data_IF_177872834541
#
_entry.id   IF_177872834541
#
_cell.length_a   1.000
_cell.length_b   1.000
_cell.length_c   1.000
_cell.angle_alpha   90.00
_cell.angle_beta   90.00
_cell.angle_gamma   90.00
#
_symmetry.space_group_name_H-M   'P 1'
#
loop_
_entity.id
_entity.type
_entity.pdbx_description
1 polymer ?
#
# COMPACT_ATOMS: atom_id res chain seq x y z
N UNK A 1 28.97 14.19 0.11
CA UNK A 1 27.81 12.87 0.30
C UNK A 1 27.33 12.40 -0.99
N UNK A 2 27.41 11.39 -1.58
CA UNK A 2 27.38 10.69 -2.66
C UNK A 2 26.11 10.27 -2.27
N UNK A 3 24.68 10.61 -2.80
CA UNK A 3 23.63 9.64 -2.51
C UNK A 3 23.42 8.63 -3.64
N UNK A 4 24.07 7.84 -2.59
CA UNK A 4 23.58 6.04 -3.95
C UNK A 4 22.54 6.00 -4.51
N UNK A 5 22.26 6.18 -5.71
CA UNK A 5 21.17 6.14 -6.72
C UNK A 5 20.28 4.94 -5.39
N UNK A 6 18.54 4.91 -5.21
CA UNK A 6 18.14 4.29 -4.69
C UNK A 6 17.82 2.58 -5.58
N UNK A 7 18.26 1.67 -5.09
CA UNK A 7 18.05 0.90 -5.16
C UNK A 7 16.77 0.06 -6.02
N UNK A 8 17.17 -0.54 -6.72
CA UNK A 8 15.50 -0.99 -7.74
C UNK A 8 15.11 -2.32 -6.82
N UNK A 9 13.60 -2.58 -6.11
CA UNK A 9 13.64 -3.56 -5.36
C UNK A 9 12.88 -4.57 -6.60
N UNK A 10 11.37 -3.97 -7.33
CA UNK A 10 10.70 -4.40 -8.24
C UNK A 10 10.76 -3.56 -9.53
N UNK A 11 10.68 -4.57 -10.60
CA UNK A 11 10.42 -4.04 -11.97
C UNK A 11 9.46 -5.10 -12.87
N UNK A 12 8.52 -4.02 -13.72
CA UNK A 12 7.53 -4.77 -13.98
C UNK A 12 7.74 -4.27 -15.57
N UNK A 13 7.36 -5.59 -16.44
CA UNK A 13 7.60 -5.23 -17.89
C UNK A 13 6.71 -5.75 -18.49
N UNK A 14 5.71 -4.88 -19.46
CA UNK A 14 4.65 -4.76 -19.92
C UNK A 14 3.93 -6.23 -18.99
N UNK A 15 3.55 -6.05 -18.02
CA UNK A 15 2.94 -7.14 -17.26
C UNK A 15 1.39 -6.91 -17.17
N UNK A 16 0.77 -7.95 -17.43
CA UNK A 16 -1.14 -7.81 -17.83
C UNK A 16 -1.43 -8.88 -16.30
N UNK A 17 -2.40 -8.56 -16.18
CA UNK A 17 -3.65 -8.91 -15.10
C UNK A 17 -4.82 -9.11 -15.77
N UNK A 18 -5.46 -10.60 -16.10
CA UNK A 18 -6.85 -11.02 -16.33
C UNK A 18 -7.35 -11.45 -15.64
N UNK A 19 -8.20 -11.50 -15.25
CA UNK A 19 -9.40 -12.09 -14.82
C UNK A 19 -10.73 -12.91 -15.70
N UNK A 20 -10.95 -13.64 -16.01
CA UNK A 20 -11.57 -14.07 -17.19
C UNK A 20 -11.40 -13.58 -18.51
N UNK A 21 -12.82 -12.48 -19.10
CA UNK A 21 -12.54 -11.77 -19.86
C UNK A 21 -12.11 -10.44 -19.91
N UNK A 22 -11.99 -10.25 -18.47
CA UNK A 22 -11.69 -8.69 -18.02
C UNK A 22 -10.40 -8.79 -18.00
N UNK A 23 -9.51 -7.84 -18.56
CA UNK A 23 -8.32 -7.26 -18.62
C UNK A 23 -7.62 -5.68 -17.46
N UNK A 24 -7.87 -6.15 -15.96
CA UNK A 24 -7.52 -5.41 -15.02
C UNK A 24 -6.53 -4.36 -15.11
N UNK A 25 -5.33 -5.05 -15.60
CA UNK A 25 -4.29 -4.59 -15.64
C UNK A 25 -3.51 -5.20 -17.24
N UNK A 26 -2.72 -3.55 -18.04
CA UNK A 26 -2.87 -4.09 -19.35
C UNK A 26 -1.17 -3.47 -19.60
N UNK A 27 -0.33 -4.33 -20.11
CA UNK A 27 1.45 -4.06 -20.34
C UNK A 27 1.52 -3.14 -19.58
N UNK A 28 1.33 -3.35 -18.26
CA UNK A 28 2.40 -2.51 -17.18
C UNK A 28 3.63 -2.41 -16.95
N UNK A 29 4.36 -0.68 -17.26
CA UNK A 29 5.88 -1.07 -16.94
C UNK A 29 6.42 0.00 -16.11
N UNK A 30 6.56 -0.34 -14.87
CA UNK A 30 7.49 0.31 -14.25
C UNK A 30 8.61 -0.09 -12.98
N UNK A 31 8.84 0.81 -12.72
CA UNK A 31 9.66 -0.09 -11.28
C UNK A 31 9.40 0.94 -9.74
N UNK A 32 9.58 -0.01 -8.82
CA UNK A 32 9.82 0.24 -7.28
C UNK A 32 11.11 0.33 -6.62
N UNK A 33 11.69 1.51 -6.47
CA UNK A 33 13.01 1.49 -5.61
C UNK A 33 12.55 1.69 -4.18
N UNK A 34 13.47 1.32 -3.48
CA UNK A 34 13.62 1.52 -1.75
C UNK A 34 13.65 3.12 -1.71
N UNK A 35 12.28 3.15 -0.54
CA UNK A 35 12.37 4.30 0.10
C UNK A 35 11.45 5.18 -0.85
N UNK A 36 10.73 4.73 -1.94
CA UNK A 36 9.79 5.13 -2.91
C UNK A 36 8.23 5.19 -2.08
N UNK A 37 7.31 6.09 -2.11
CA UNK A 37 6.03 6.65 -1.72
C UNK A 37 5.31 6.50 -2.59
N UNK A 38 4.80 5.60 -3.24
CA UNK A 38 4.21 5.31 -4.71
C UNK A 38 2.66 5.95 -4.34
N UNK A 39 1.85 6.76 -4.78
CA UNK A 39 0.62 6.86 -4.51
C UNK A 39 0.01 6.06 -6.52
N UNK A 40 -0.80 5.13 -6.25
CA UNK A 40 -1.00 4.57 -7.29
C UNK A 40 -3.06 5.42 -7.52
N UNK A 41 -3.31 6.30 -8.19
CA UNK A 41 -4.68 6.58 -8.24
C UNK A 41 -5.40 6.75 -9.66
N UNK A 42 -6.50 6.81 -9.78
CA UNK A 42 -7.47 6.55 -10.89
C UNK A 42 -8.69 6.12 -10.58
N UNK A 43 -9.91 6.11 -11.03
CA UNK A 43 -11.26 5.96 -11.30
C UNK A 43 -11.20 4.64 -10.64
N UNK A 44 -12.80 4.01 -10.05
CA UNK A 44 -13.17 2.71 -9.37
C UNK A 44 -13.09 1.94 -10.92
N UNK A 45 -12.42 0.45 -10.67
CA UNK A 45 -12.36 0.24 -11.60
C UNK A 45 -11.48 0.19 -12.95
N UNK A 46 -10.21 1.48 -12.06
CA UNK A 46 -9.03 1.02 -13.44
C UNK A 46 -7.93 0.38 -13.07
N UNK A 47 -7.87 -0.43 -12.04
CA UNK A 47 -7.01 -1.72 -12.29
C UNK A 47 -6.02 -1.10 -11.01
N UNK A 48 -6.43 0.16 -10.04
CA UNK A 48 -5.35 -0.14 -8.83
C UNK A 48 -5.09 -1.37 -8.08
N UNK A 49 -5.97 -1.69 -7.64
CA UNK A 49 -5.66 -3.20 -6.34
C UNK A 49 -5.14 -4.46 -7.46
N UNK A 50 -5.58 -4.42 -8.77
CA UNK A 50 -4.90 -5.23 -9.38
C UNK A 50 -3.10 -5.52 -9.49
N UNK A 51 -2.92 -4.05 -10.05
CA UNK A 51 -1.67 -3.58 -9.73
C UNK A 51 -0.91 -4.03 -8.73
N UNK A 52 -1.52 -3.42 -7.73
CA UNK A 52 -0.58 -3.75 -6.09
C UNK A 52 -0.20 -5.32 -6.02
N UNK A 53 -1.48 -6.02 -6.58
CA UNK A 53 -1.45 -7.36 -6.31
C UNK A 53 -0.33 -7.89 -7.08
N UNK A 54 -0.49 -7.47 -8.26
CA UNK A 54 0.36 -8.19 -9.50
C UNK A 54 1.94 -7.20 -8.66
N UNK A 55 2.22 -6.18 -8.32
CA UNK A 55 3.56 -6.10 -7.64
C UNK A 55 3.84 -6.61 -6.47
N UNK A 56 2.70 -7.15 -5.27
CA UNK A 56 2.99 -8.20 -4.50
C UNK A 56 3.16 -10.00 -5.15
N UNK A 57 2.86 -10.06 -6.53
CA UNK A 57 3.02 -11.68 -6.77
C UNK A 57 1.88 -12.22 -6.52
N UNK A 58 0.74 -11.76 -5.98
CA UNK A 58 -0.06 -12.82 -5.47
C UNK A 58 -1.31 -12.82 -6.82
N UNK A 59 -1.59 -12.00 -8.10
CA UNK A 59 -2.09 -12.82 -8.76
C UNK A 59 -0.93 -13.79 -9.77
N UNK A 60 -1.78 -14.25 -10.83
CA UNK A 60 -1.56 -14.52 -12.38
C UNK A 60 -1.26 -13.02 -12.79
N UNK A 61 0.01 -13.95 -13.99
CA UNK A 61 0.17 -12.45 -14.98
C UNK A 61 0.78 -12.69 -16.16
N UNK A 62 0.55 -12.10 -17.20
CA UNK A 62 1.98 -12.50 -18.12
C UNK A 62 2.68 -10.84 -18.51
N UNK A 63 3.90 -11.68 -19.30
CA UNK A 63 4.74 -10.51 -19.60
C UNK A 63 5.72 -10.51 -17.84
N UNK A 64 6.97 -9.70 -17.41
CA UNK A 64 7.91 -10.14 -16.52
C UNK A 64 7.55 -9.37 -15.62
N UNK A 65 7.65 -9.78 -14.55
CA UNK A 65 7.86 -9.16 -12.62
C UNK A 65 9.59 -9.87 -12.26
N UNK A 66 10.24 -8.93 -11.80
CA UNK A 66 11.23 -9.33 -11.47
C UNK A 66 11.47 -8.42 -9.83
N UNK A 67 11.70 -9.67 -8.77
CA UNK A 67 11.63 -9.07 -7.48
C UNK A 67 13.30 -9.06 -7.22
N UNK A 68 14.15 -8.07 -7.23
CA UNK A 68 15.92 -7.94 -6.97
C UNK A 68 16.22 -7.93 -5.69
N UNK A 69 15.21 -8.38 -4.60
CA UNK A 69 15.91 -8.98 -3.40
C UNK A 69 14.69 -10.13 -3.09
N UNK A 70 15.10 -11.39 -3.60
CA UNK A 70 14.26 -12.68 -3.08
C UNK A 70 13.98 -12.86 -1.83
N UNK A 71 14.80 -12.71 -1.09
CA UNK A 71 14.96 -12.47 -0.06
C UNK A 71 13.67 -11.46 0.94
N UNK A 72 13.09 -10.20 0.40
CA UNK A 72 12.57 -9.39 0.88
C UNK A 72 11.42 -10.18 1.37
N UNK A 73 11.27 -9.43 2.57
CA UNK A 73 9.54 -9.24 3.25
C UNK A 73 8.48 -8.58 2.43
N UNK A 74 7.48 -8.46 2.33
CA UNK A 74 6.33 -8.51 1.10
C UNK A 74 5.40 -8.06 2.47
N UNK A 75 4.54 -6.99 2.47
CA UNK A 75 3.32 -6.92 3.56
C UNK A 75 2.11 -6.01 2.53
N UNK A 76 1.36 -6.53 2.81
CA UNK A 76 -0.11 -5.95 1.94
C UNK A 76 -1.53 -6.31 3.37
N UNK A 77 -1.40 -4.55 3.02
CA UNK A 77 -2.85 -4.32 3.88
C UNK A 77 -3.92 -4.02 3.21
N UNK A 78 -5.05 -4.61 2.98
CA UNK A 78 -6.26 -4.44 2.34
C UNK A 78 -7.15 -3.54 2.81
N UNK A 79 -8.02 -2.86 1.63
CA UNK A 79 -8.95 -2.07 2.11
C UNK A 79 -9.80 -2.38 3.25
N UNK A 80 -10.27 -3.46 3.29
CA UNK A 80 -11.23 -4.58 4.67
C UNK A 80 -10.11 -4.63 5.35
N UNK A 81 -9.21 -4.68 6.77
CA UNK A 81 -8.25 -5.57 7.21
C UNK A 81 -9.15 -7.16 7.99
N UNK A 82 -8.08 -8.07 7.44
CA UNK A 82 -8.91 -9.22 8.03
C UNK A 82 -8.35 -9.52 9.04
N UNK A 83 -8.98 -9.68 10.04
CA UNK A 83 -8.44 -9.89 11.25
C UNK A 83 -8.51 -11.04 12.08
N UNK A 84 -7.56 -11.55 12.86
CA UNK A 84 -7.94 -12.86 13.08
C UNK A 84 -9.22 -13.00 14.32
N UNK A 85 -9.78 -14.26 14.58
CA UNK A 85 -10.43 -14.14 16.22
C UNK A 85 -9.55 -14.38 17.19
N UNK A 86 -8.70 -13.35 17.60
CA UNK A 86 -7.64 -13.49 18.41
C UNK A 86 -7.73 -12.26 19.16
N UNK A 87 -6.96 -11.79 19.97
CA UNK A 87 -6.59 -10.68 21.14
C UNK A 87 -5.87 -9.77 19.83
N UNK A 88 -5.56 -8.16 19.96
CA UNK A 88 -4.79 -7.14 19.60
C UNK A 88 -3.11 -8.06 19.65
N UNK A 89 -2.78 -8.06 20.76
CA UNK A 89 -1.50 -8.72 20.68
C UNK A 89 -1.35 -10.03 19.81
N UNK A 90 -2.26 -11.02 19.98
CA UNK A 90 -2.10 -12.98 19.32
C UNK A 90 -2.46 -12.56 17.76
N UNK A 91 -2.69 -11.10 16.94
CA UNK A 91 -2.67 -10.94 16.17
C UNK A 91 -1.26 -10.35 15.01
N UNK A 92 -0.92 -9.77 16.32
CA UNK A 92 0.82 -9.81 16.00
C UNK A 92 1.71 -10.80 15.86
N UNK A 93 1.66 -11.46 17.20
CA UNK A 93 2.26 -12.47 17.20
C UNK A 93 2.49 -14.16 15.75
N UNK A 94 1.12 -13.72 15.70
CA UNK A 94 0.87 -14.73 14.51
C UNK A 94 1.09 -14.21 13.14
N UNK A 95 1.40 -12.78 13.28
CA UNK A 95 1.85 -12.64 11.75
C UNK A 95 3.91 -12.62 11.99
N UNK A 96 4.01 -12.36 12.83
CA UNK A 96 5.45 -12.31 13.07
C UNK A 96 5.97 -13.77 12.98
N UNK A 97 5.42 -14.66 14.27
CA UNK A 97 6.01 -16.22 13.33
C UNK A 97 5.58 -16.42 11.91
N UNK A 98 4.47 -16.21 10.99
CA UNK A 98 4.24 -16.73 10.44
C UNK A 98 5.36 -15.80 8.96
N UNK A 99 6.09 -14.66 9.42
CA UNK A 99 7.19 -14.33 8.53
C UNK A 99 8.53 -14.45 9.10
N UNK A 100 8.65 -14.92 10.10
CA UNK A 100 9.70 -15.13 10.89
C UNK A 100 10.53 -15.81 11.79
N UNK A 101 10.13 -17.54 10.85
CA UNK A 101 9.59 -18.44 12.07
C UNK A 101 10.65 -19.14 12.63
N UNK A 102 11.83 -18.65 11.97
CA UNK A 102 13.05 -18.88 12.87
C UNK A 102 13.79 -17.61 13.69
N UNK A 103 13.32 -17.08 13.78
CA UNK A 103 13.45 -15.74 14.55
C UNK A 103 13.17 -16.40 16.49
N UNK A 104 13.74 -16.45 17.19
CA UNK A 104 13.20 -16.27 18.85
C UNK A 104 12.25 -15.57 19.23
N UNK A 105 11.24 -16.37 19.95
CA UNK A 105 10.16 -15.82 20.33
C UNK A 105 10.36 -14.27 21.21
N UNK A 106 11.18 -14.27 21.70
CA UNK A 106 11.33 -13.37 22.45
C UNK A 106 11.63 -11.76 21.75
N UNK A 107 12.11 -11.96 20.73
CA UNK A 107 12.68 -10.82 19.67
C UNK A 107 11.36 -11.01 18.33
N UNK A 108 10.09 -11.56 18.88
CA UNK A 108 8.90 -11.91 18.34
C UNK A 108 7.92 -10.76 18.58
N UNK A 109 8.51 -10.81 20.48
CA UNK A 109 7.65 -10.54 21.49
C UNK A 109 8.04 -8.82 21.66
N UNK A 110 8.90 -8.81 21.63
CA UNK A 110 9.88 -7.55 21.08
C UNK A 110 8.68 -6.23 19.86
N UNK A 111 9.33 -6.95 18.86
CA UNK A 111 8.59 -6.38 17.73
C UNK A 111 6.95 -6.17 17.98
N UNK A 112 6.57 -7.08 18.50
CA UNK A 112 5.64 -6.65 18.72
C UNK A 112 4.82 -5.52 19.60
N UNK A 113 5.58 -5.85 20.53
CA UNK A 113 5.56 -4.45 21.92
C UNK A 113 5.46 -3.34 20.82
N UNK A 114 6.63 -2.98 20.41
CA UNK A 114 6.63 -1.77 19.08
C UNK A 114 5.97 -1.87 18.57
N UNK A 115 5.79 -2.71 17.63
CA UNK A 115 4.53 -2.01 16.77
C UNK A 115 3.37 -1.82 17.54
N UNK A 116 2.71 -2.11 18.60
CA UNK A 116 1.67 -1.55 19.42
C UNK A 116 2.10 -0.27 19.87
N UNK A 117 3.05 0.08 20.41
CA UNK A 117 3.98 1.30 20.72
C UNK A 117 3.34 2.17 19.55
N UNK A 118 3.79 1.63 18.58
CA UNK A 118 4.13 2.66 17.24
C UNK A 118 2.56 3.52 16.49
N UNK A 119 1.59 2.02 16.74
CA UNK A 119 0.10 2.57 16.37
C UNK A 119 -0.74 2.89 17.81
N UNK A 120 -0.40 3.07 18.60
CA UNK A 120 -1.04 3.36 20.06
C UNK A 120 -2.08 2.61 20.46
N UNK A 121 -1.72 1.54 20.45
CA UNK A 121 -2.68 0.11 20.50
C UNK A 121 -2.40 -1.08 21.74
N UNK A 122 -1.16 -0.11 22.82
CA UNK A 122 -1.03 -0.50 23.89
C UNK A 122 -1.74 -1.12 25.56
N UNK A 123 -2.91 -0.41 25.25
CA UNK A 123 -3.79 -0.09 26.48
C UNK A 123 -4.84 -1.04 25.54
N UNK A 124 -4.93 -1.70 24.36
CA UNK A 124 -6.19 -2.65 24.07
C UNK A 124 -5.27 -3.98 23.69
N UNK A 125 -3.93 -4.24 23.95
CA UNK A 125 -2.85 -5.42 23.66
C UNK A 125 -3.90 -6.80 24.03
N UNK A 126 -4.58 -7.08 24.95
CA UNK A 126 -5.47 -8.06 25.54
C UNK A 126 -6.53 -7.99 24.91
N UNK A 127 -7.78 -7.24 24.11
CA UNK A 127 -9.02 -6.80 23.47
C UNK A 127 -8.76 -7.96 22.58
N UNK A 128 -10.42 -8.80 21.92
CA UNK A 128 -10.60 -9.03 20.58
C UNK A 128 -10.09 -8.22 19.51
N UNK A 129 -9.89 -8.71 18.72
CA UNK A 129 -9.36 -7.83 17.72
C UNK A 129 -10.36 -7.31 17.09
N UNK A 130 -11.46 -7.80 16.61
CA UNK A 130 -12.82 -7.46 16.43
C UNK A 130 -13.38 -7.25 17.04
N UNK A 131 -13.00 -6.45 17.90
CA UNK A 131 -14.32 -5.37 18.94
C UNK A 131 -13.83 -3.93 19.06
N UNK A 132 -12.74 -3.91 18.14
CA UNK A 132 -11.88 -2.67 17.83
C UNK A 132 -12.76 -1.53 16.77
N UNK A 133 -12.57 -0.47 17.50
CA UNK A 133 -13.54 0.81 16.27
C UNK A 133 -12.45 0.44 14.76
N UNK A 134 -13.61 0.59 13.62
CA UNK A 134 -12.73 1.03 12.61
C UNK A 134 -11.16 1.31 12.03
N UNK A 135 -11.32 2.81 12.88
CA UNK A 135 -9.80 3.14 12.64
C UNK A 135 -8.78 2.41 13.71
N UNK A 136 -8.94 1.71 14.52
CA UNK A 136 -7.98 0.75 15.81
C UNK A 136 -8.17 -0.37 14.98
N UNK A 137 -8.80 -1.35 13.87
CA UNK A 137 -8.34 -2.42 13.12
C UNK A 137 -7.37 -1.62 11.88
N UNK A 138 -7.62 -0.90 11.34
CA UNK A 138 -6.79 -0.29 10.71
C UNK A 138 -5.62 -0.15 10.90
N UNK A 139 -5.28 0.45 12.38
CA UNK A 139 -3.86 0.96 13.04
C UNK A 139 -3.51 -0.82 12.84
N UNK A 140 -4.20 -1.61 13.69
CA UNK A 140 -3.56 -2.67 13.93
C UNK A 140 -3.28 -3.62 12.58
N UNK A 141 -3.73 -3.53 11.39
CA UNK A 141 -3.41 -4.66 10.44
C UNK A 141 -2.13 -3.65 9.76
N UNK A 142 -2.25 -2.17 10.07
CA UNK A 142 -0.99 -1.53 9.44
C UNK A 142 0.43 -1.79 10.75
N UNK A 143 0.05 -1.96 12.21
CA UNK A 143 1.11 -2.30 12.92
C UNK A 143 1.37 -3.87 12.33
N UNK A 144 0.51 -4.83 12.08
CA UNK A 144 1.27 -6.58 11.44
C UNK A 144 1.84 -6.05 10.60
N UNK A 145 1.77 -4.92 9.50
CA UNK A 145 2.42 -5.16 8.09
C UNK A 145 3.65 -4.11 8.51
N UNK A 146 3.73 -3.37 9.57
CA UNK A 146 5.18 -2.24 10.38
C UNK A 146 6.63 -3.78 10.99
N UNK A 147 5.91 -4.81 11.78
CA UNK A 147 6.05 -5.60 12.67
C UNK A 147 6.83 -6.37 11.78
N UNK A 148 6.63 -7.13 10.67
CA UNK A 148 7.26 -7.66 9.80
C UNK A 148 8.57 -7.37 9.22
N UNK A 149 8.54 -5.79 9.46
CA UNK A 149 9.74 -5.14 8.55
C UNK A 149 9.95 -5.31 7.29
N UNK A 150 8.89 -4.91 6.13
CA UNK A 150 9.16 -5.59 5.24
C UNK A 150 10.01 -4.42 3.99
N UNK A 151 10.03 -5.12 2.81
CA UNK A 151 10.93 -3.98 2.08
C UNK A 151 10.47 -3.17 1.19
N UNK A 152 8.88 -3.44 1.32
CA UNK A 152 7.80 -3.11 0.88
C UNK A 152 6.75 -3.25 1.34
N UNK A 153 5.69 -2.23 2.20
CA UNK A 153 4.38 -1.94 2.34
C UNK A 153 3.38 -1.86 0.90
N UNK A 154 2.30 -2.22 0.75
CA UNK A 154 1.16 -2.20 -0.32
C UNK A 154 0.06 -1.80 0.59
N UNK A 155 -0.26 -0.86 0.37
CA UNK A 155 -2.05 -0.14 0.97
C UNK A 155 -2.78 -0.15 -0.22
N UNK A 156 -3.75 -1.05 -0.18
CA UNK A 156 -4.92 -0.93 -0.80
C UNK A 156 -6.39 -0.17 -0.37
N UNK A 157 -6.07 1.13 -0.76
CA UNK A 157 -7.25 2.53 0.12
C UNK A 157 -7.38 2.57 1.39
N UNK A 158 -6.06 2.72 2.13
CA UNK A 158 -5.94 2.22 4.16
C UNK A 158 -6.89 2.93 4.57
N UNK A 159 -7.57 4.04 4.14
CA UNK A 159 -8.37 5.11 4.68
C UNK A 159 -10.07 5.37 3.97
N UNK A 160 -10.18 4.25 2.80
CA UNK A 160 -11.38 4.65 2.28
C UNK A 160 -12.59 4.31 3.46
N UNK A 161 -12.80 3.74 4.22
CA UNK A 161 -13.62 3.35 5.55
C UNK A 161 -13.94 3.88 6.80
N UNK A 162 -12.93 4.97 7.04
CA UNK A 162 -12.48 5.82 8.13
C UNK A 162 -13.28 6.72 8.35
N UNK A 163 -13.60 7.14 9.59
CA UNK A 163 -13.78 8.82 9.56
C UNK A 163 -12.99 9.77 9.72
N UNK A 164 -13.28 11.21 9.60
CA UNK A 164 -12.05 12.41 9.48
C UNK A 164 -10.94 11.98 10.85
N UNK A 165 -11.26 11.49 11.78
CA UNK A 165 -10.28 11.82 12.94
C UNK A 165 -9.24 10.46 12.22
N UNK A 166 -10.16 9.15 12.36
CA UNK A 166 -9.19 7.90 11.73
C UNK A 166 -8.49 7.77 11.17
N UNK A 167 -8.87 8.72 9.72
CA UNK A 167 -8.45 8.90 8.45
C UNK A 167 -6.32 10.07 9.01
N UNK A 168 -6.82 10.81 9.72
CA UNK A 168 -5.52 11.68 10.25
C UNK A 168 -4.39 10.97 10.84
N UNK A 169 -4.90 9.83 11.48
CA UNK A 169 -4.25 9.29 12.23
C UNK A 169 -3.59 8.41 11.86
N UNK A 170 -4.53 7.60 11.02
CA UNK A 170 -3.53 6.54 9.32
C UNK A 170 -2.48 7.79 8.51
N UNK A 171 -3.39 8.41 8.25
CA UNK A 171 -1.85 8.94 7.32
C UNK A 171 -0.57 9.72 8.18
N UNK A 172 -0.90 10.02 9.29
CA UNK A 172 0.39 10.53 10.23
C UNK A 172 1.04 9.34 10.37
N UNK A 173 0.32 8.03 10.59
CA UNK A 173 1.29 7.16 10.45
C UNK A 173 1.98 6.69 9.49
N UNK A 174 1.17 6.39 8.49
CA UNK A 174 1.69 5.95 6.81
C UNK A 174 3.09 7.39 6.76
N UNK A 175 3.20 8.49 6.93
CA UNK A 175 4.20 9.25 6.64
C UNK A 175 5.10 9.18 8.16
N UNK A 176 4.81 8.97 9.09
CA UNK A 176 5.88 7.84 9.82
C UNK A 176 7.06 6.57 9.22
N UNK A 177 6.11 6.21 8.51
CA UNK A 177 7.11 4.96 8.37
C UNK A 177 7.37 5.51 6.60
N UNK A 178 7.22 6.17 6.38
CA UNK A 178 8.03 7.11 5.41
C UNK A 178 8.94 7.51 5.62
N UNK A 179 8.56 8.12 6.82
CA UNK A 179 10.53 9.02 7.03
C UNK A 179 10.97 7.83 7.76
N UNK A 180 10.84 6.46 8.35
CA UNK A 180 12.03 5.82 8.40
C UNK A 180 12.53 4.79 7.77
N UNK A 181 12.21 5.55 6.37
CA UNK A 181 12.65 5.04 4.95
C UNK A 181 12.26 3.96 4.65
N UNK A 182 10.27 3.17 4.99
CA UNK A 182 9.46 2.18 4.17
C UNK A 182 9.48 2.70 2.74
N UNK A 183 9.48 1.35 1.71
CA UNK A 183 9.20 1.34 0.77
C UNK A 183 7.65 1.73 0.96
N UNK A 184 6.96 2.05 0.50
CA UNK A 184 5.02 2.07 0.33
C UNK A 184 4.80 2.47 -0.76
N UNK A 185 3.56 1.25 -1.56
CA UNK A 185 3.23 1.14 -2.64
C UNK A 185 1.33 1.69 -1.94
N UNK A 186 0.40 3.00 -2.25
CA UNK A 186 -0.64 2.88 -1.70
C UNK A 186 -1.48 3.49 -2.85
N UNK A 187 -2.73 2.72 -2.74
CA UNK A 187 -3.74 2.70 -4.04
C UNK A 187 -4.44 3.90 -3.30
N UNK A 188 -4.96 4.70 -3.68
CA UNK A 188 -6.29 5.62 -2.98
C UNK A 188 -6.85 6.37 -4.30
N UNK A 189 -8.07 7.25 -4.10
CA UNK A 189 -9.08 7.63 -5.31
C UNK A 189 -9.29 9.26 -4.41
N UNK A 190 -8.57 9.52 -3.44
CA UNK A 190 -7.95 10.72 -2.85
C UNK A 190 -6.75 10.98 -3.09
N UNK A 191 -6.91 12.17 -3.78
CA UNK A 191 -6.46 13.41 -4.55
C UNK A 191 -5.35 14.00 -3.61
N UNK A 192 -6.17 14.53 -2.49
CA UNK A 192 -5.39 15.09 -1.56
C UNK A 192 -4.67 14.27 -0.71
N UNK A 193 -4.84 13.01 -0.44
CA UNK A 193 -3.73 12.22 0.64
C UNK A 193 -2.75 11.73 -0.36
N UNK A 194 -3.04 11.69 -1.50
CA UNK A 194 -1.52 11.50 -2.47
C UNK A 194 -0.67 12.13 -2.57
N UNK A 195 -1.26 13.90 -2.63
CA UNK A 195 -0.67 14.96 -2.83
C UNK A 195 0.16 14.91 -1.49
N UNK A 196 -0.19 14.43 -0.03
CA UNK A 196 0.00 14.94 1.24
C UNK A 196 1.43 14.01 1.29
N UNK A 197 1.30 12.70 1.31
CA UNK A 197 1.99 11.27 1.31
C UNK A 197 2.84 11.04 0.31
N UNK A 198 2.79 11.28 -1.09
CA UNK A 198 3.74 10.10 -1.70
C UNK A 198 4.51 10.96 -2.39
N UNK A 199 5.78 10.48 -2.89
CA UNK A 199 7.01 11.00 -3.14
C UNK A 199 6.38 11.05 -5.09
N UNK A 200 6.12 10.44 -5.43
CA UNK A 200 5.60 9.54 -6.88
C UNK A 200 3.86 8.92 -7.08
N UNK A 201 3.70 9.65 -7.90
CA UNK A 201 2.04 9.48 -8.46
C UNK A 201 1.82 8.42 -10.06
N UNK A 202 1.19 7.37 -9.83
CA UNK A 202 1.32 6.27 -10.71
C UNK A 202 -0.40 6.95 -11.20
N UNK A 203 -0.86 7.63 -12.08
CA UNK A 203 -2.33 7.30 -12.96
C UNK A 203 -2.41 6.24 -13.61
N UNK A 204 -3.66 5.63 -13.49
CA UNK A 204 -4.74 4.01 -14.25
C UNK A 204 -5.43 4.71 -14.56
N UNK A 205 -5.63 4.32 -16.45
CA UNK A 205 -6.96 4.26 -16.85
C UNK A 205 -7.04 3.03 -17.21
N UNK A 206 -8.49 2.53 -17.72
CA UNK A 206 -8.71 1.27 -18.34
C UNK A 206 -7.89 0.25 -18.37
N UNK A 207 -7.33 0.02 -16.97
CA UNK A 207 -5.79 -0.79 -16.69
C UNK A 207 -4.62 -0.17 -17.07
N UNK A 208 -4.28 0.60 -17.64
CA UNK A 208 -3.31 1.23 -18.27
C UNK A 208 -2.24 1.95 -17.15
N UNK A 209 -0.89 2.09 -16.99
CA UNK A 209 -0.34 3.23 -16.58
C UNK A 209 -0.36 4.06 -17.54
N UNK A 210 -1.25 5.25 -17.48
CA UNK A 210 -1.00 6.86 -18.26
C UNK A 210 -0.10 7.78 -17.84
N UNK A 211 0.09 7.70 -16.49
CA UNK A 211 1.42 8.32 -16.08
C UNK A 211 1.96 7.93 -15.02
N UNK A 212 3.26 8.76 -14.64
CA UNK A 212 4.20 8.24 -13.82
C UNK A 212 4.94 9.22 -13.58
N UNK A 213 5.04 9.93 -12.66
CA UNK A 213 5.26 11.35 -12.48
C UNK A 213 5.79 11.47 -10.57
N UNK A 214 6.48 12.27 -10.66
CA UNK A 214 6.66 12.75 -8.90
C UNK A 214 5.53 13.84 -8.84
N UNK A 215 5.26 13.57 -7.29
CA UNK A 215 3.96 14.09 -6.87
C UNK A 215 3.67 15.63 -7.44
N UNK A 216 5.41 16.46 -7.17
CA UNK A 216 5.15 17.64 -7.63
C UNK A 216 4.35 17.61 -9.37
N UNK A 217 5.22 17.29 -10.04
CA UNK A 217 5.01 17.57 -11.36
C UNK A 217 3.55 16.56 -11.98
N UNK A 218 3.11 15.68 -10.95
CA UNK A 218 1.87 15.17 -11.65
C UNK A 218 0.69 16.09 -11.04
N UNK A 219 0.89 17.06 -9.99
CA UNK A 219 -0.26 18.32 -9.29
C UNK A 219 0.01 19.78 -10.20
N UNK A 220 0.99 19.86 -10.97
CA UNK A 220 1.42 20.92 -11.21
C UNK A 220 0.01 21.11 -12.53
N UNK A 221 -0.07 22.85 -12.71
CA UNK A 221 -1.11 22.63 -13.62
C UNK A 221 -1.01 22.68 -14.84
N UNK A 222 -1.51 22.02 -15.63
CA UNK A 222 -1.09 21.92 -17.04
C UNK A 222 -1.06 20.06 -17.24
N UNK A 223 -1.51 19.15 -16.26
CA UNK A 223 -1.32 17.99 -16.77
C UNK A 223 -2.38 17.62 -17.47
N UNK A 224 -1.91 16.99 -18.73
CA UNK A 224 -2.90 16.81 -20.26
C UNK A 224 -3.77 15.38 -20.02
N UNK A 225 -4.54 15.47 -20.85
CA UNK A 225 -5.68 14.42 -21.14
C UNK A 225 -6.20 14.01 -19.85
N UNK A 226 -6.44 12.83 -19.81
CA UNK A 226 -7.91 12.33 -19.41
C UNK A 226 -7.34 12.20 -17.61
N UNK A 227 -6.15 12.48 -16.79
CA UNK A 227 -5.24 12.40 -15.74
C UNK A 227 -5.66 14.08 -15.64
N UNK A 228 -5.27 15.04 -16.54
CA UNK A 228 -6.13 16.32 -16.20
C UNK A 228 -7.82 16.48 -15.71
N UNK A 229 -8.43 16.03 -16.38
CA UNK A 229 -9.75 15.97 -16.11
C UNK A 229 -10.01 14.94 -15.03
N UNK A 230 -9.27 14.31 -14.77
CA UNK A 230 -9.40 13.56 -13.07
C UNK A 230 -9.02 14.14 -11.99
N UNK A 231 -7.97 14.96 -12.16
CA UNK A 231 -7.69 16.16 -11.51
C UNK A 231 -8.52 17.22 -11.11
N UNK A 232 -9.17 17.65 -12.15
CA UNK A 232 -10.35 18.73 -11.79
C UNK A 232 -11.74 17.65 -11.37
N UNK A 233 -11.76 17.11 -11.23
CA UNK A 233 -13.08 16.20 -11.10
C UNK A 233 -14.13 16.12 -12.63
N UNK A 234 -13.39 16.17 -13.50
CA UNK A 234 -14.71 16.04 -14.56
C UNK A 234 -14.82 15.14 -15.26
N UNK A 235 -14.09 14.02 -14.64
CA UNK A 235 -14.38 12.24 -15.18
C UNK A 235 -15.88 12.25 -14.74
N UNK A 236 -16.90 11.89 -15.52
CA UNK A 236 -18.24 11.30 -14.80
C UNK A 236 -18.05 10.23 -14.86
N UNK A 237 -18.11 9.72 -13.68
CA UNK A 237 -18.73 8.54 -13.18
C UNK A 237 -19.41 7.84 -14.10
N UNK A 238 -18.97 6.95 -15.54
CA UNK A 238 -20.12 6.12 -15.83
C UNK A 238 -20.56 5.11 -14.70
N UNK A 239 -21.50 5.62 -14.69
CA UNK A 239 -22.59 4.59 -14.17
C UNK A 239 -23.11 3.60 -15.04
N UNK A 240 -22.36 2.50 -15.72
CA UNK A 240 -23.03 1.63 -16.69
C UNK A 240 -22.21 0.62 -16.40
N UNK A 241 -23.38 -0.44 -15.67
CA UNK A 241 -23.19 -1.27 -16.17
C UNK A 241 -23.13 -2.57 -14.79
#
# INVERSE_FOLDING_TARGET
MTVLAPSTLIVLREASVAYGAVQAVRAATMRVSQGDFIAVVGANGSGKTSLLRLLHGVVAYTGSREMLRPSGVQAMVFQRPFLLRLSVWNNLRVALWLAHRDTATSLRDERAEQALHRVGLVALRDRPARSLSGGEQQRLALARGWAVRPDILFLDEPTASLDPSAKKDVEALLADFAADGMTIVMSTHNLGQAKRLASRVIYMDEGRIDIDLPTRDFFASGTPGRAGLFLKGELSWSLDG
#
